data_IF_959478790014
#
_entry.id   IF_959478790014
#
_cell.length_a   1.000
_cell.length_b   1.000
_cell.length_c   1.000
_cell.angle_alpha   90.00
_cell.angle_beta   90.00
_cell.angle_gamma   90.00
#
_symmetry.space_group_name_H-M   'P 1'
#
loop_
_entity.id
_entity.type
_entity.pdbx_description
1 polymer ?
#
# COMPACT_ATOMS: atom_id res chain seq x y z
N UNK A 1 1.25 -21.62 -28.97
CA UNK A 1 -0.13 -21.54 -28.24
C UNK A 1 -0.31 -20.91 -27.29
N UNK A 2 0.70 -20.14 -26.70
CA UNK A 2 1.14 -19.27 -25.17
C UNK A 2 0.63 -17.82 -25.18
N UNK A 3 0.51 -16.88 -26.40
CA UNK A 3 -0.29 -15.45 -25.95
C UNK A 3 -1.29 -15.46 -25.95
N UNK A 4 -1.94 -15.89 -25.67
CA UNK A 4 -3.67 -15.68 -25.73
C UNK A 4 -4.04 -15.82 -24.14
N UNK A 5 -3.29 -16.41 -23.08
CA UNK A 5 -3.51 -16.27 -21.97
C UNK A 5 -3.11 -14.92 -21.34
N UNK A 6 -2.01 -14.21 -21.51
CA UNK A 6 -1.48 -13.49 -20.81
C UNK A 6 -2.07 -11.91 -20.98
N UNK A 7 -2.79 -11.80 -22.30
CA UNK A 7 -3.28 -10.56 -22.84
C UNK A 7 -4.78 -10.83 -21.75
N UNK A 8 -5.53 -11.70 -21.91
CA UNK A 8 -6.51 -11.50 -20.56
C UNK A 8 -6.64 -10.87 -19.20
N UNK A 9 -5.26 -11.42 -18.43
CA UNK A 9 -5.02 -11.58 -17.05
C UNK A 9 -4.89 -9.67 -17.25
N UNK A 10 -3.66 -9.19 -17.58
CA UNK A 10 -3.83 -7.94 -17.67
C UNK A 10 -4.76 -7.20 -17.72
N UNK A 11 -6.07 -7.69 -18.38
CA UNK A 11 -7.21 -6.99 -18.93
C UNK A 11 -8.22 -6.52 -17.19
N UNK A 12 -7.64 -7.69 -16.51
CA UNK A 12 -8.79 -7.22 -15.26
C UNK A 12 -8.51 -6.21 -14.29
N UNK A 13 -6.98 -6.51 -13.93
CA UNK A 13 -6.22 -5.56 -13.23
C UNK A 13 -6.44 -4.11 -13.99
N UNK A 14 -5.76 -3.99 -15.15
CA UNK A 14 -6.51 -2.46 -16.17
C UNK A 14 -8.23 -2.27 -16.21
N UNK A 15 -8.87 -3.09 -15.84
CA UNK A 15 -10.14 -2.82 -16.03
C UNK A 15 -10.63 -2.45 -14.42
N UNK A 16 -9.71 -2.41 -13.13
CA UNK A 16 -9.95 -2.35 -12.14
C UNK A 16 -9.59 -0.50 -11.95
N UNK A 17 -8.67 -0.69 -12.41
CA UNK A 17 -7.75 0.58 -12.42
C UNK A 17 -8.39 1.49 -12.98
N UNK A 18 -9.52 1.43 -14.48
CA UNK A 18 -9.91 1.85 -15.22
C UNK A 18 -11.14 2.75 -14.84
N UNK A 19 -11.65 1.61 -13.83
CA UNK A 19 -12.92 1.70 -13.11
C UNK A 19 -12.94 2.69 -11.66
N UNK A 20 -11.96 2.36 -11.04
CA UNK A 20 -11.78 3.72 -10.33
C UNK A 20 -10.35 4.52 -10.20
N UNK A 21 -9.97 5.28 -12.05
CA UNK A 21 -9.25 6.12 -11.97
C UNK A 21 -9.86 7.74 -11.13
N UNK A 22 -11.29 8.09 -10.92
CA UNK A 22 -11.00 8.94 -10.46
C UNK A 22 -10.52 9.03 -8.96
N UNK A 23 -10.94 7.95 -7.79
CA UNK A 23 -10.15 7.54 -6.69
C UNK A 23 -8.99 7.70 -6.88
N UNK A 24 -8.03 6.83 -7.95
CA UNK A 24 -6.69 7.30 -8.28
C UNK A 24 -6.12 8.39 -8.49
N UNK A 25 -7.04 8.97 -9.27
CA UNK A 25 -6.10 10.09 -9.55
C UNK A 25 -6.41 11.64 -8.01
N UNK A 26 -7.40 11.24 -7.57
CA UNK A 26 -7.58 12.18 -6.07
C UNK A 26 -6.31 11.71 -4.81
N UNK A 27 -6.12 10.45 -4.96
CA UNK A 27 -5.24 10.24 -4.34
C UNK A 27 -3.82 10.44 -4.77
N UNK A 28 -3.35 10.81 -6.31
CA UNK A 28 -2.15 10.57 -6.78
C UNK A 28 -2.08 12.22 -7.04
N UNK A 29 -3.49 13.14 -6.72
CA UNK A 29 -3.31 14.61 -7.44
C UNK A 29 -3.37 15.07 -5.74
N UNK A 30 -3.22 14.07 -4.03
CA UNK A 30 -4.04 15.04 -3.19
C UNK A 30 -3.39 16.14 -2.48
N UNK A 31 -4.18 16.83 -2.18
CA UNK A 31 -3.66 18.21 -1.46
C UNK A 31 -2.44 18.79 -0.84
N UNK A 32 -2.11 17.31 0.06
CA UNK A 32 -0.72 16.91 0.87
C UNK A 32 0.33 16.78 -0.16
N UNK A 33 0.20 16.19 -0.90
CA UNK A 33 1.22 15.94 -1.94
C UNK A 33 1.85 17.61 -2.96
N UNK A 34 0.93 18.08 -3.33
CA UNK A 34 0.70 19.21 -3.78
C UNK A 34 1.05 20.50 -3.35
N UNK A 35 0.87 20.31 -1.85
CA UNK A 35 1.60 21.25 -0.59
C UNK A 35 3.10 20.86 -0.31
N UNK A 36 3.31 19.41 -0.40
CA UNK A 36 4.45 18.92 -0.62
C UNK A 36 5.60 19.40 -2.09
N UNK A 37 5.74 19.84 -2.94
CA UNK A 37 6.11 20.04 -3.92
C UNK A 37 5.98 21.18 -4.21
N UNK A 38 4.88 21.80 -3.06
CA UNK A 38 5.35 23.81 -3.69
C UNK A 38 6.35 23.89 -1.83
N UNK A 39 6.73 22.85 -1.30
CA UNK A 39 7.61 23.06 0.31
C UNK A 39 6.83 23.66 1.30
N UNK A 40 5.02 23.61 1.22
CA UNK A 40 4.45 24.04 1.86
C UNK A 40 4.29 22.95 3.10
N UNK A 41 4.90 21.79 3.16
CA UNK A 41 4.37 20.62 4.18
C UNK A 41 5.29 21.09 5.61
N UNK A 42 4.84 21.42 6.55
CA UNK A 42 5.63 21.48 8.05
C UNK A 42 5.96 20.29 8.36
N UNK A 43 7.02 20.30 8.67
CA UNK A 43 8.36 19.29 9.01
C UNK A 43 7.26 18.13 9.95
N UNK A 44 6.24 18.48 11.19
CA UNK A 44 5.42 17.53 11.78
C UNK A 44 4.12 17.27 11.16
N UNK A 45 3.64 17.55 9.68
CA UNK A 45 3.03 16.47 8.67
C UNK A 45 3.68 15.53 8.40
N UNK A 46 5.20 15.39 7.87
CA UNK A 46 5.64 14.52 8.11
C UNK A 46 6.25 13.34 9.02
N UNK A 47 6.12 13.91 9.97
CA UNK A 47 6.64 13.02 11.32
C UNK A 47 5.04 12.55 12.02
N UNK A 48 4.00 12.78 11.59
CA UNK A 48 2.52 12.16 11.66
C UNK A 48 2.56 11.37 10.44
N UNK A 49 3.20 11.43 9.27
CA UNK A 49 3.60 10.49 8.06
C UNK A 49 4.00 9.66 9.08
N UNK A 50 4.99 9.46 9.53
CA UNK A 50 6.27 8.84 9.47
C UNK A 50 5.71 7.87 10.65
N UNK A 51 5.04 8.22 12.06
CA UNK A 51 4.54 7.55 12.93
C UNK A 51 3.24 6.58 12.77
N UNK A 52 2.47 7.12 11.67
CA UNK A 52 1.23 6.22 10.98
C UNK A 52 1.62 5.20 10.07
N UNK A 53 2.45 5.68 9.46
CA UNK A 53 3.26 4.82 8.83
C UNK A 53 3.88 3.17 9.56
N UNK A 54 4.34 3.52 10.63
CA UNK A 54 4.39 2.29 11.87
C UNK A 54 3.69 1.74 12.21
N UNK A 55 2.73 2.50 12.74
CA UNK A 55 1.43 1.42 12.73
C UNK A 55 0.97 0.94 12.06
N UNK A 56 0.55 1.16 10.91
CA UNK A 56 0.36 0.44 9.53
C UNK A 56 1.27 -0.52 9.42
N UNK A 57 2.32 -0.78 9.15
CA UNK A 57 3.59 -1.96 8.65
C UNK A 57 3.19 -3.16 10.23
N UNK A 58 3.28 -2.51 11.26
CA UNK A 58 3.48 -3.57 12.40
C UNK A 58 1.57 -4.32 12.19
N UNK A 59 0.96 -4.10 11.86
CA UNK A 59 -0.16 -4.37 11.88
C UNK A 59 -0.34 -5.08 10.72
N UNK A 60 0.06 -4.82 9.30
CA UNK A 60 -0.09 -5.80 8.15
C UNK A 60 0.97 -6.65 8.26
N UNK A 61 1.90 -6.30 9.41
CA UNK A 61 2.86 -8.19 9.39
C UNK A 61 2.10 -9.46 9.79
N UNK A 62 1.34 -8.67 10.72
CA UNK A 62 0.28 -9.74 11.48
C UNK A 62 -0.99 -10.09 10.50
N UNK A 63 -1.51 -9.24 9.59
CA UNK A 63 -2.35 -9.75 8.55
C UNK A 63 -1.76 -10.66 7.56
N UNK A 64 -0.63 -10.37 7.19
CA UNK A 64 0.23 -11.18 6.46
C UNK A 64 -0.19 -12.45 7.08
N UNK A 65 1.03 -12.43 8.39
CA UNK A 65 1.18 -13.29 9.12
C UNK A 65 0.00 -14.88 8.89
N UNK A 66 -1.26 -13.82 9.38
CA UNK A 66 -2.84 -14.38 9.48
C UNK A 66 -2.98 -14.83 8.40
N UNK A 67 -2.92 -14.67 6.50
CA UNK A 67 -3.00 -14.91 5.97
C UNK A 67 -2.50 -16.09 4.89
N UNK A 68 -0.78 -15.97 5.01
CA UNK A 68 -0.16 -17.10 5.36
C UNK A 68 -0.69 -18.65 5.91
N UNK A 69 -1.18 -18.37 6.78
CA UNK A 69 -2.16 -19.31 7.91
C UNK A 69 -3.16 -19.58 7.05
N UNK A 70 -3.75 -19.01 6.52
CA UNK A 70 -5.39 -19.77 6.03
C UNK A 70 -5.19 -19.55 4.37
N UNK A 71 -4.00 -19.32 3.38
CA UNK A 71 -3.91 -19.63 2.14
C UNK A 71 -4.62 -20.71 1.53
N UNK A 72 -5.29 -20.22 0.50
CA UNK A 72 -6.04 -21.36 -0.10
C UNK A 72 -5.06 -22.33 -1.02
N UNK A 73 -4.04 -21.90 -0.89
CA UNK A 73 -2.75 -23.10 -1.46
C UNK A 73 -1.47 -22.57 -1.63
N UNK A 74 -0.27 -23.44 -2.04
CA UNK A 74 0.92 -22.69 -1.75
C UNK A 74 1.50 -21.40 -2.11
N UNK A 75 0.89 -21.22 -3.65
CA UNK A 75 0.84 -20.59 -4.44
C UNK A 75 0.56 -18.69 -3.81
N UNK A 76 -0.49 -18.67 -3.27
CA UNK A 76 -1.11 -17.73 -2.20
C UNK A 76 0.13 -17.45 -0.66
N UNK A 77 0.27 -18.97 -0.15
CA UNK A 77 1.48 -18.45 1.11
C UNK A 77 2.61 -18.10 0.50
N UNK A 78 3.04 -18.44 -0.45
CA UNK A 78 4.25 -17.91 -1.10
C UNK A 78 3.81 -16.29 -1.06
N UNK A 79 3.07 -16.12 -2.09
CA UNK A 79 2.42 -14.21 -2.17
C UNK A 79 2.45 -13.84 -0.98
N UNK A 80 1.81 -14.06 0.12
CA UNK A 80 1.76 -13.66 1.64
C UNK A 80 2.94 -13.47 2.67
N UNK A 81 4.06 -14.62 2.19
CA UNK A 81 5.09 -14.56 2.51
C UNK A 81 6.61 -13.69 2.01
N UNK A 82 5.99 -12.94 0.66
CA UNK A 82 6.64 -12.10 0.12
C UNK A 82 6.42 -10.77 0.40
N UNK A 83 4.54 -10.58 0.72
CA UNK A 83 4.55 -9.47 1.73
C UNK A 83 5.02 -9.25 2.84
N UNK A 84 4.68 -10.19 3.94
CA UNK A 84 5.56 -9.98 5.23
C UNK A 84 6.89 -10.09 5.43
N UNK A 85 7.71 -10.62 4.13
CA UNK A 85 9.06 -9.76 3.99
C UNK A 85 9.38 -8.36 4.08
N UNK A 86 8.47 -8.25 3.11
CA UNK A 86 8.72 -6.59 2.58
C UNK A 86 8.55 -5.66 3.20
N UNK A 87 7.34 -5.93 4.10
CA UNK A 87 6.91 -4.96 5.64
C UNK A 87 8.12 -5.55 6.78
N UNK A 88 8.31 -6.74 6.56
CA UNK A 88 9.72 -6.79 7.65
C UNK A 88 10.87 -5.85 7.38
N UNK A 89 11.73 -6.07 6.17
CA UNK A 89 12.02 -4.43 5.66
C UNK A 89 11.63 -3.44 5.70
N UNK A 90 10.41 -3.04 5.18
CA UNK A 90 10.25 -1.75 5.83
C UNK A 90 10.01 -0.98 7.13
N UNK A 91 9.82 -2.18 8.09
CA UNK A 91 10.13 -1.54 9.40
C UNK A 91 11.18 -0.93 9.83
N UNK A 92 12.72 -2.20 9.06
CA UNK A 92 13.61 -1.49 9.54
C UNK A 92 14.40 -0.53 8.77
N UNK A 93 13.74 0.07 7.44
CA UNK A 93 14.18 1.22 6.70
C UNK A 93 13.40 2.58 7.34
N UNK A 94 12.31 2.18 7.48
CA UNK A 94 11.66 3.24 8.75
C UNK A 94 12.15 4.12 9.19
N UNK A 95 12.89 3.29 10.57
CA UNK A 95 13.53 3.78 11.67
C UNK A 95 14.51 4.84 10.56
N UNK A 96 15.05 4.93 9.74
CA UNK A 96 16.10 5.57 9.43
C UNK A 96 15.18 6.81 8.88
N UNK A 97 14.14 6.59 8.00
CA UNK A 97 13.72 8.12 7.90
C UNK A 97 12.66 8.73 8.96
N UNK A 98 12.59 7.91 10.23
CA UNK A 98 12.34 8.34 11.50
C UNK A 98 13.26 9.26 11.91
N UNK A 99 14.83 8.54 12.29
CA UNK A 99 15.44 8.91 12.66
C UNK A 99 16.05 10.50 11.67
N UNK A 100 15.66 10.63 10.58
CA UNK A 100 15.96 11.65 10.09
C UNK A 100 15.14 12.79 10.20
N UNK A 101 13.67 12.41 10.44
CA UNK A 101 12.70 13.53 10.68
C UNK A 101 12.81 13.68 12.54
N UNK A 102 13.88 13.51 12.94
CA UNK A 102 13.94 13.26 14.68
C UNK A 102 13.10 13.07 15.45
N UNK A 103 12.40 11.83 14.45
CA UNK A 103 11.32 11.08 15.91
C UNK A 103 12.15 10.13 16.66
N UNK A 104 12.21 9.87 17.97
CA UNK A 104 13.19 8.57 18.73
C UNK A 104 12.11 7.73 19.04
N UNK A 105 10.71 7.73 18.69
CA UNK A 105 9.87 6.61 19.48
C UNK A 105 8.96 6.78 18.03
N UNK A 106 8.24 6.21 17.46
CA UNK A 106 7.36 5.92 16.23
C UNK A 106 5.76 5.64 16.62
N UNK A 107 6.50 4.63 17.66
CA UNK A 107 4.98 4.17 18.49
C UNK A 107 4.33 4.54 19.10
N UNK A 108 4.66 5.75 19.64
CA UNK A 108 4.27 6.30 21.31
C UNK A 108 3.45 7.15 20.90
N UNK A 109 2.93 7.52 19.25
CA UNK A 109 1.74 8.53 19.20
C UNK A 109 0.47 7.49 19.01
N UNK A 110 -0.86 7.71 19.95
CA UNK A 110 -1.81 6.95 19.25
C UNK A 110 -1.83 7.22 17.49
N UNK A 111 -2.75 6.26 16.70
CA UNK A 111 -2.79 5.96 15.53
C UNK A 111 -3.95 7.27 15.32
N UNK A 112 -4.49 7.43 14.11
CA UNK A 112 -5.39 8.72 13.76
C UNK A 112 -6.29 7.29 13.27
N UNK A 113 -7.51 7.54 13.55
CA UNK A 113 -8.83 6.99 13.47
C UNK A 113 -8.81 6.93 11.34
N UNK A 114 -8.58 7.90 11.26
CA UNK A 114 -8.39 7.46 9.67
C UNK A 114 -7.29 7.33 8.72
N UNK A 115 -6.22 7.44 9.71
CA UNK A 115 -4.90 6.47 9.10
C UNK A 115 -5.35 5.04 9.36
N UNK A 116 -5.62 4.87 10.56
CA UNK A 116 -5.79 3.19 11.19
C UNK A 116 -6.72 2.32 10.28
N UNK A 117 -7.94 3.18 9.95
CA UNK A 117 -8.82 2.44 9.04
C UNK A 117 -8.33 1.65 7.64
N UNK A 118 -7.15 1.78 7.00
CA UNK A 118 -6.47 1.08 6.10
C UNK A 118 -6.12 0.29 6.71
N UNK A 119 -5.18 -0.30 7.63
CA UNK A 119 -4.79 -1.46 7.78
C UNK A 119 -6.43 -2.58 8.79
N UNK A 120 -7.25 -1.92 9.22
CA UNK A 120 -8.02 -2.27 9.84
C UNK A 120 -9.10 -2.71 8.37
N UNK A 121 -9.04 -2.17 7.44
CA UNK A 121 -9.74 -3.09 6.33
C UNK A 121 -8.56 -4.04 6.10
N UNK A 122 -7.29 -3.65 5.93
CA UNK A 122 -6.55 -5.13 5.41
C UNK A 122 -7.18 -6.35 6.43
N UNK A 123 -7.15 -5.84 7.53
CA UNK A 123 -7.26 -7.06 8.92
C UNK A 123 -8.78 -7.61 8.35
N UNK A 124 -9.55 -7.23 7.82
CA UNK A 124 -11.00 -7.13 7.49
C UNK A 124 -10.95 -8.38 6.91
N UNK A 125 -10.03 -7.86 5.48
CA UNK A 125 -9.37 -8.72 4.44
C UNK A 125 -8.68 -9.86 4.54
N UNK A 126 -8.12 -10.02 5.93
CA UNK A 126 -7.37 -11.10 6.28
C UNK A 126 -7.97 -11.82 6.89
N UNK A 127 -9.23 -11.58 7.66
CA UNK A 127 -10.02 -12.71 8.05
C UNK A 127 -11.12 -12.85 7.28
N UNK A 128 -11.81 -12.25 6.81
CA UNK A 128 -12.57 -12.83 5.98
C UNK A 128 -12.87 -13.00 4.48
N UNK A 129 -11.47 -12.24 3.82
CA UNK A 129 -11.77 -12.14 2.18
C UNK A 129 -11.07 -13.66 1.79
N UNK A 130 -11.64 -13.87 0.51
CA UNK A 130 -10.46 -14.66 0.02
C UNK A 130 -8.96 -14.55 -0.30
N UNK A 131 -8.32 -15.08 -0.38
CA UNK A 131 -6.91 -14.73 -1.43
C UNK A 131 -6.99 -14.04 -2.72
N UNK A 132 -7.64 -14.46 -3.56
CA UNK A 132 -7.99 -13.58 -4.78
C UNK A 132 -8.99 -12.30 -4.52
N UNK A 133 -9.33 -11.47 -3.07
CA UNK A 133 -10.03 -10.45 -2.73
C UNK A 133 -8.73 -9.94 -2.37
N UNK A 134 -8.00 -10.42 -1.47
CA UNK A 134 -6.70 -9.41 -0.86
C UNK A 134 -5.88 -9.26 -2.32
N UNK A 135 -5.30 -10.20 -2.94
CA UNK A 135 -4.55 -9.66 -3.97
C UNK A 135 -4.92 -8.92 -4.70
N UNK A 136 -6.41 -8.76 -5.59
CA UNK A 136 -7.12 -7.69 -6.06
C UNK A 136 -6.49 -6.33 -5.49
N UNK A 137 -7.03 -6.24 -3.99
CA UNK A 137 -6.83 -5.03 -3.26
C UNK A 137 -5.71 -4.32 -3.44
N UNK A 138 -4.31 -5.75 -3.15
CA UNK A 138 -2.69 -5.40 -3.08
C UNK A 138 -2.12 -4.67 -4.30
N UNK A 139 -2.88 -5.41 -5.22
CA UNK A 139 -2.85 -5.13 -7.09
C UNK A 139 -2.90 -3.52 -7.56
N UNK A 140 -4.10 -2.92 -6.85
CA UNK A 140 -4.39 -1.95 -7.43
C UNK A 140 -3.84 -0.89 -7.11
N UNK A 141 -3.50 -1.27 -5.16
CA UNK A 141 -3.48 0.01 -4.31
C UNK A 141 -2.02 0.36 -4.23
N UNK A 142 -0.82 -0.91 -4.16
CA UNK A 142 0.56 -0.72 -4.01
C UNK A 142 0.96 0.32 -5.19
N UNK A 143 0.50 0.54 -6.17
CA UNK A 143 1.51 1.02 -7.32
C UNK A 143 0.98 2.60 -6.67
N UNK A 144 -0.28 2.95 -6.23
CA UNK A 144 -0.31 4.26 -5.75
C UNK A 144 0.45 4.92 -4.85
N UNK A 145 0.59 3.57 -3.72
CA UNK A 145 1.36 4.15 -2.93
C UNK A 145 2.56 4.49 -3.28
N UNK A 146 2.84 3.68 -3.75
CA UNK A 146 4.27 3.92 -4.73
C UNK A 146 4.65 4.84 -4.94
N UNK A 147 3.90 5.22 -5.84
CA UNK A 147 3.88 6.58 -6.83
C UNK A 147 4.00 7.74 -5.99
N UNK A 148 3.65 8.14 -4.84
CA UNK A 148 3.28 8.52 -4.09
C UNK A 148 4.59 8.62 -3.10
N UNK A 149 4.78 7.60 -2.38
CA UNK A 149 6.28 7.31 -1.77
C UNK A 149 7.34 8.09 -2.50
N UNK A 150 7.55 7.82 -4.05
CA UNK A 150 8.08 8.35 -5.00
C UNK A 150 8.24 10.50 -4.80
N UNK A 151 7.20 10.79 -4.82
CA UNK A 151 7.24 12.14 -4.42
C UNK A 151 7.79 12.54 -3.54
N UNK A 152 7.36 11.59 -2.09
CA UNK A 152 7.79 12.56 -0.66
C UNK A 152 9.70 11.85 -0.84
N UNK A 153 10.08 11.06 -1.44
CA UNK A 153 11.34 10.70 -1.19
C UNK A 153 12.11 11.72 -1.89
N UNK A 154 12.19 12.23 -3.28
CA UNK A 154 12.44 12.64 -4.50
C UNK A 154 12.62 14.60 -3.30
N UNK A 155 11.37 15.03 -2.70
CA UNK A 155 11.09 16.15 -2.21
C UNK A 155 11.65 15.80 -0.59
N UNK A 156 11.84 14.93 -0.10
CA UNK A 156 12.75 15.07 1.01
C UNK A 156 14.78 14.94 0.59
N UNK A 157 14.96 14.22 -0.41
CA UNK A 157 16.61 14.45 -0.92
C UNK A 157 16.36 15.83 -1.24
N UNK A 158 15.62 16.59 -2.13
CA UNK A 158 15.73 17.63 -2.64
C UNK A 158 15.74 18.65 -1.72
N UNK A 159 15.03 18.69 -0.88
CA UNK A 159 14.62 20.08 -0.20
C UNK A 159 15.70 19.87 1.53
N UNK A 160 15.65 18.41 1.96
CA UNK A 160 15.48 18.45 3.24
C UNK A 160 16.88 17.23 3.41
N UNK A 161 18.13 17.60 2.43
CA UNK A 161 19.33 16.54 2.50
C UNK A 161 19.22 15.15 2.83
N UNK A 162 17.77 14.77 2.90
CA UNK A 162 17.50 13.08 3.17
C UNK A 162 18.97 12.14 2.13
N UNK A 163 19.24 11.14 2.41
CA UNK A 163 19.99 9.99 2.01
C UNK A 163 19.58 9.19 1.34
N UNK A 164 19.45 8.33 0.18
CA UNK A 164 18.99 7.08 -0.48
C UNK A 164 18.91 6.11 0.81
N UNK A 165 19.56 6.10 1.54
CA UNK A 165 19.51 5.70 2.99
C UNK A 165 18.85 5.63 3.63
N UNK A 166 18.19 7.34 3.67
CA UNK A 166 17.22 7.56 4.73
C UNK A 166 15.73 7.74 4.00
N UNK A 167 15.75 7.42 2.49
CA UNK A 167 14.54 7.69 2.11
C UNK A 167 14.17 5.58 1.73
N UNK A 168 15.29 4.94 1.96
CA UNK A 168 15.17 3.33 1.65
C UNK A 168 13.89 3.01 2.17
N UNK A 169 13.08 3.27 2.99
CA UNK A 169 11.27 3.14 3.19
C UNK A 169 10.64 3.42 1.71
N UNK A 170 10.58 4.64 1.49
CA UNK A 170 10.10 4.99 0.60
C UNK A 170 10.06 4.66 -0.73
N UNK A 171 11.70 4.56 -0.93
CA UNK A 171 12.25 3.60 -2.64
C UNK A 171 11.92 2.68 -2.77
N UNK A 172 11.43 1.72 -1.60
CA UNK A 172 11.43 0.37 -1.68
C UNK A 172 9.81 0.08 -1.82
N UNK A 173 8.88 0.84 -1.51
CA UNK A 173 7.48 0.69 -2.07
C UNK A 173 7.12 1.77 -3.31
N UNK A 174 8.54 2.89 -4.09
CA UNK A 174 8.41 2.97 -5.25
C UNK A 174 8.79 1.66 -6.35
N UNK A 175 9.52 0.91 -5.93
CA UNK A 175 9.59 0.31 -6.76
C UNK A 175 8.41 -0.78 -7.45
N UNK A 176 8.39 -1.11 -8.71
CA UNK A 176 7.35 -1.98 -9.00
C UNK A 176 7.01 -3.33 -8.48
N UNK A 177 5.67 -3.66 -8.12
CA UNK A 177 6.03 -4.82 -7.87
C UNK A 177 6.61 -6.30 -9.32
N UNK A 178 7.29 -7.05 -8.39
CA UNK A 178 7.97 -8.23 -9.46
C UNK A 178 6.93 -8.88 -10.61
N UNK A 179 7.47 -9.09 -12.12
CA UNK A 179 6.66 -9.39 -12.60
C UNK A 179 5.88 -10.69 -12.37
N UNK A 180 6.75 -12.00 -11.72
CA UNK A 180 6.08 -13.17 -11.34
C UNK A 180 5.62 -12.93 -10.17
N UNK A 181 5.45 -11.87 -8.81
CA UNK A 181 4.37 -11.84 -8.47
C UNK A 181 2.92 -11.28 -8.81
N UNK A 182 3.01 -10.69 -9.72
CA UNK A 182 1.92 -10.03 -10.57
C UNK A 182 1.41 -11.48 -11.21
N UNK A 183 1.84 -11.79 -11.94
CA UNK A 183 1.69 -13.39 -12.73
C UNK A 183 1.02 -14.30 -12.02
N UNK A 184 1.56 -14.62 -10.91
CA UNK A 184 1.01 -15.72 -9.79
C UNK A 184 -0.09 -15.25 -9.27
N UNK A 185 0.18 -13.99 -8.99
CA UNK A 185 -1.90 -13.25 -8.44
C UNK A 185 -2.72 -13.47 -9.48
N UNK A 186 -1.62 -13.05 -10.89
CA UNK A 186 -3.18 -13.46 -11.83
C UNK A 186 -4.10 -14.98 -11.73
N UNK A 187 -2.94 -15.69 -11.60
CA UNK A 187 -3.37 -17.04 -11.71
C UNK A 187 -4.06 -17.43 -10.43
N UNK A 188 -4.45 -16.89 -9.64
CA UNK A 188 -5.33 -17.43 -8.12
C UNK A 188 -6.33 -16.06 -8.37
N UNK A 189 -6.30 -15.17 -8.91
CA UNK A 189 -7.71 -14.63 -9.64
C UNK A 189 -8.32 -15.17 -10.05
N UNK A 190 -8.10 -15.27 -11.66
CA UNK A 190 -8.55 -15.92 -12.60
C UNK A 190 -9.10 -17.47 -12.54
N UNK A 191 -8.72 -18.03 -11.43
CA UNK A 191 -9.37 -19.31 -11.13
C UNK A 191 -10.60 -19.84 -11.53
N UNK A 192 -10.97 -21.22 -11.56
CA UNK A 192 -12.28 -21.51 -11.47
C UNK A 192 -13.19 -20.94 -10.35
N UNK A 193 -14.26 -20.36 -10.99
CA UNK A 193 -15.67 -20.15 -10.06
C UNK A 193 -15.24 -18.24 -10.51
N UNK A 194 -14.70 -17.44 -11.34
CA UNK A 194 -14.55 -16.49 -11.47
C UNK A 194 -15.79 -15.28 -11.26
N UNK A 195 -17.10 -15.14 -11.52
CA UNK A 195 -18.26 -14.47 -11.82
C UNK A 195 -18.64 -13.63 -9.91
N UNK A 196 -18.37 -14.83 -9.30
CA UNK A 196 -18.92 -14.36 -8.28
C UNK A 196 -18.05 -14.01 -7.42
N UNK A 197 -16.69 -14.52 -7.81
CA UNK A 197 -15.41 -13.80 -7.04
C UNK A 197 -15.28 -12.07 -7.66
N UNK A 198 -15.73 -11.79 -8.66
CA UNK A 198 -15.34 -10.53 -9.38
C UNK A 198 -16.22 -9.50 -8.65
N UNK A 199 -17.22 -9.61 -8.33
CA UNK A 199 -17.77 -8.39 -7.35
C UNK A 199 -17.01 -8.25 -5.99
N UNK A 200 -16.19 -9.66 -5.55
CA UNK A 200 -15.52 -9.30 -4.49
C UNK A 200 -14.32 -8.46 -4.94
N UNK A 201 -13.92 -9.09 -5.71
CA UNK A 201 -12.27 -8.57 -5.41
C UNK A 201 -12.62 -6.68 -6.18
N UNK A 202 -14.14 -6.45 -7.18
CA UNK A 202 -13.78 -4.96 -7.44
C UNK A 202 -14.47 -4.15 -5.79
N UNK A 203 -14.52 -4.71 -5.03
CA UNK A 203 -15.44 -4.24 -3.74
C UNK A 203 -14.05 -4.01 -3.01
N UNK A 204 -12.94 -5.32 -3.08
CA UNK A 204 -11.90 -4.91 -2.13
C UNK A 204 -11.03 -3.83 -2.91
N UNK A 205 -11.32 -3.89 -3.65
CA UNK A 205 -9.67 -3.08 -5.07
C UNK A 205 -10.39 -1.62 -4.63
N UNK A 206 -11.88 -1.90 -4.29
CA UNK A 206 -12.34 -0.45 -4.16
C UNK A 206 -12.18 0.19 -2.79
N UNK A 207 -12.79 -0.34 -1.83
CA UNK A 207 -12.35 0.20 -0.48
C UNK A 207 -11.08 -0.18 -0.14
N UNK A 208 -9.96 -0.82 -0.55
CA UNK A 208 -8.93 -0.18 -0.33
C UNK A 208 -8.29 1.24 -0.49
N UNK A 209 -9.08 1.72 -1.79
CA UNK A 209 -8.14 3.07 -2.57
C UNK A 209 -9.19 3.74 -1.53
N UNK A 210 -10.58 3.64 -1.85
CA UNK A 210 -11.29 4.77 -0.46
C UNK A 210 -10.51 4.99 0.98
N UNK A 211 -9.88 3.94 1.24
CA UNK A 211 -9.41 3.83 3.14
C UNK A 211 -7.70 4.74 2.64
N UNK A 212 -7.21 4.89 1.12
CA UNK A 212 -6.05 4.96 0.92
C UNK A 212 -6.26 6.31 1.20
N UNK A 213 -7.35 6.95 0.49
CA UNK A 213 -7.31 8.34 0.51
C UNK A 213 -7.81 9.23 1.67
N UNK A 214 -8.90 8.25 2.53
CA UNK A 214 -9.48 8.87 3.81
C UNK A 214 -7.73 9.09 4.62
N UNK A 215 -6.87 7.94 4.55
CA UNK A 215 -5.16 8.08 5.06
C UNK A 215 -4.74 9.40 4.85
N UNK A 216 -5.05 10.14 3.54
CA UNK A 216 -4.27 10.66 3.17
C UNK A 216 -5.12 12.56 3.47
N UNK A 217 -6.37 12.46 3.54
CA UNK A 217 -7.07 13.04 4.22
C UNK A 217 -7.04 13.60 5.65
N UNK A 218 -6.81 12.62 5.82
CA UNK A 218 -6.54 12.54 7.71
C UNK A 218 -5.24 13.42 7.98
N UNK A 219 -4.31 12.65 7.37
CA UNK A 219 -3.14 13.80 8.03
C UNK A 219 -2.66 14.91 7.31
N UNK A 220 -3.19 15.18 5.96
CA UNK A 220 -3.39 16.75 5.46
C UNK A 220 -4.48 17.63 6.67
N UNK A 221 -5.53 16.68 7.30
CA UNK A 221 -6.74 17.94 7.84
C UNK A 221 -6.24 17.71 9.45
N UNK A 222 -5.51 17.22 10.08
CA UNK A 222 -5.03 16.88 10.88
C UNK A 222 -4.57 18.17 11.77
N UNK A 223 -4.81 18.64 13.23
CA UNK A 223 -4.32 19.81 13.49
C UNK A 223 -3.31 19.45 14.21
N UNK A 224 -2.13 20.27 14.38
CA UNK A 224 -0.48 19.84 14.96
C UNK A 224 -0.93 20.78 16.28
#
# INVERSE_FOLDING_TARGET
>A
MHDSKNQNNNSFIEKLESSYSKTIDSILNHPYLAALEKNEIKREKLQIFVCEQYHIIRNDRRNFAFMISKASDDIAAELFTDCLSAETKALESLALLAQGLGIRRGSDRIPLAGCHAYTNYLTRLAVYGSDAEILAAILVDLPVWGANYSKISSFLKKNHGFTNSSCRFLDQFATPLPEDFIEKSNILMTGRNVPQKVNAMQRAARLILDYELLFWDTIYTHSI
#
